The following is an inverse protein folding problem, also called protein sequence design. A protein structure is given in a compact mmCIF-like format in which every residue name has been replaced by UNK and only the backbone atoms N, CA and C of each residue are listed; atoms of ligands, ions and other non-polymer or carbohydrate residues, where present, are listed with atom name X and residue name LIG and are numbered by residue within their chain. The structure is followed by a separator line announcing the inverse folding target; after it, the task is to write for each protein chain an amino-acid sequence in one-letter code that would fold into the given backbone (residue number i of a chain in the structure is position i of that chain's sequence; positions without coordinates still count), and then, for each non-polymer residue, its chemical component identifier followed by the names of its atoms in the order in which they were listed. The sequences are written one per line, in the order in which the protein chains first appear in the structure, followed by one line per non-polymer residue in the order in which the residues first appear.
data_IF_946329312454
#
_entry.id   IF_946329312454
#
_cell.length_a   1.000
_cell.length_b   1.000
_cell.length_c   1.000
_cell.angle_alpha   90.00
_cell.angle_beta   90.00
_cell.angle_gamma   90.00
#
_symmetry.space_group_name_H-M   'P 1'
#
loop_
_entity.id
_entity.type
_entity.pdbx_description
1 polymer ?
#
# COMPACT_ATOMS: atom_id res chain seq x y z
N UNK A 1 -22.67 4.15 12.47
CA UNK A 1 -21.30 3.96 11.32
C UNK A 1 -21.69 2.85 10.58
N UNK A 2 -21.57 4.12 8.75
CA UNK A 2 -21.95 3.19 7.51
C UNK A 2 -20.96 2.61 7.15
N UNK A 3 -20.33 1.65 7.83
CA UNK A 3 -18.84 0.43 7.43
C UNK A 3 -19.46 -0.47 6.86
N UNK A 4 -18.67 -0.94 5.76
CA UNK A 4 -19.03 -2.08 4.79
C UNK A 4 -18.02 -2.88 6.27
N UNK A 5 -18.74 -4.40 5.83
CA UNK A 5 -17.54 -5.39 6.54
C UNK A 5 -17.04 -6.29 5.46
N UNK A 6 -15.91 -6.41 5.42
CA UNK A 6 -15.18 -6.91 4.39
C UNK A 6 -13.84 -8.37 4.50
N UNK A 7 -14.77 -9.34 4.89
CA UNK A 7 -14.79 -10.51 5.18
C UNK A 7 -13.19 -11.25 4.00
N UNK A 8 -12.72 -12.12 4.89
CA UNK A 8 -11.52 -12.33 3.86
C UNK A 8 -12.16 -14.18 3.61
N UNK A 9 -11.35 -15.06 2.72
CA UNK A 9 -11.44 -16.07 2.23
C UNK A 9 -11.24 -17.10 3.44
N UNK A 10 -12.21 -17.93 4.19
CA UNK A 10 -11.66 -19.08 4.74
C UNK A 10 -10.44 -19.70 4.82
N UNK A 11 -9.74 -19.82 5.46
CA UNK A 11 -8.24 -20.40 5.78
C UNK A 11 -7.01 -19.57 4.82
N UNK A 12 -7.42 -18.71 4.65
CA UNK A 12 -6.07 -17.61 3.67
C UNK A 12 -6.18 -16.48 4.52
N UNK A 13 -4.61 -16.77 5.31
CA UNK A 13 -4.40 -15.38 6.21
C UNK A 13 -3.22 -14.66 4.95
N UNK A 14 -3.08 -14.81 4.05
CA UNK A 14 -2.46 -13.91 2.97
C UNK A 14 -2.90 -12.71 3.31
N UNK A 15 -4.06 -12.76 2.74
CA UNK A 15 -5.62 -11.52 2.43
C UNK A 15 -5.63 -10.56 3.78
N UNK A 16 -4.45 -11.14 5.16
CA UNK A 16 -4.56 -10.18 6.10
C UNK A 16 -3.14 -10.08 6.39
N UNK A 17 -2.50 -10.82 5.40
CA UNK A 17 -0.44 -10.92 5.60
C UNK A 17 -0.07 -9.08 6.23
N UNK A 18 -0.71 -8.01 5.98
CA UNK A 18 -0.51 -6.59 6.16
C UNK A 18 -0.62 -6.59 8.05
N UNK A 19 -1.64 -6.68 8.17
CA UNK A 19 -2.31 -6.79 9.67
C UNK A 19 -1.05 -7.99 10.56
N UNK A 20 -0.84 -9.10 9.91
CA UNK A 20 -0.22 -10.16 10.91
C UNK A 20 1.01 -9.54 10.72
N UNK A 21 1.85 -8.71 9.89
CA UNK A 21 2.86 -8.31 9.52
C UNK A 21 3.54 -6.98 11.19
N UNK A 22 2.52 -6.30 10.94
CA UNK A 22 1.91 -5.24 11.85
C UNK A 22 2.27 -5.67 13.39
N UNK A 23 1.26 -6.88 13.79
CA UNK A 23 1.00 -7.67 14.85
C UNK A 23 2.61 -8.27 15.28
N UNK A 24 3.37 -9.25 14.05
CA UNK A 24 4.40 -9.29 14.85
C UNK A 24 5.68 -8.09 15.38
N UNK A 25 5.42 -7.14 14.43
CA UNK A 25 5.95 -5.52 14.65
C UNK A 25 6.12 -5.39 16.04
N UNK A 26 4.66 -5.26 16.47
CA UNK A 26 4.10 -4.92 17.61
C UNK A 26 4.31 -5.60 19.04
N UNK A 27 4.45 -7.02 18.21
CA UNK A 27 5.15 -8.15 19.36
C UNK A 27 6.37 -8.11 19.58
N UNK A 28 7.01 -7.87 18.86
CA UNK A 28 8.98 -7.43 19.06
C UNK A 28 9.40 -6.58 19.82
N UNK A 29 8.33 -5.25 19.57
CA UNK A 29 8.91 -3.80 20.55
C UNK A 29 8.28 -4.21 21.93
N UNK A 30 7.20 -5.07 22.13
CA UNK A 30 6.80 -4.98 23.20
C UNK A 30 7.61 -5.84 24.19
N UNK A 31 8.18 -6.64 23.62
CA UNK A 31 9.66 -7.72 24.13
C UNK A 31 10.60 -7.13 24.45
N UNK A 32 11.10 -5.77 24.14
CA UNK A 32 12.36 -5.07 24.25
C UNK A 32 11.85 -4.26 25.38
N UNK A 33 10.60 -3.59 26.03
CA UNK A 33 10.12 -2.94 26.73
C UNK A 33 9.84 -3.49 28.46
N UNK A 34 10.80 -2.86 29.04
CA UNK A 34 10.60 -3.45 30.32
C UNK A 34 9.66 -2.64 31.19
N UNK A 35 8.24 -2.79 30.70
CA UNK A 35 7.14 -1.92 31.21
C UNK A 35 5.96 -3.09 31.74
N UNK A 36 4.85 -3.07 32.09
CA UNK A 36 3.68 -3.51 32.49
C UNK A 36 2.59 -3.33 30.70
N UNK A 37 2.00 -4.61 30.85
CA UNK A 37 1.21 -4.18 29.60
C UNK A 37 0.71 -3.02 29.17
N UNK A 38 -0.10 -2.81 30.03
CA UNK A 38 -0.91 -1.30 29.63
C UNK A 38 0.03 -0.29 29.75
N UNK A 39 1.10 -0.03 29.77
CA UNK A 39 1.89 0.86 29.98
C UNK A 39 2.78 1.30 28.38
N UNK A 40 3.10 -0.83 28.58
CA UNK A 40 4.00 -0.78 26.89
C UNK A 40 3.42 -0.66 25.88
N UNK A 41 2.02 -0.95 25.58
CA UNK A 41 1.48 -0.89 24.29
C UNK A 41 1.65 0.73 24.13
N UNK A 42 1.20 1.85 24.30
CA UNK A 42 1.42 3.30 24.00
C UNK A 42 2.14 3.57 23.61
N UNK A 43 3.18 3.26 24.50
CA UNK A 43 4.82 3.67 24.26
C UNK A 43 5.31 2.62 22.60
N UNK A 44 4.47 1.33 22.74
CA UNK A 44 5.64 1.08 21.89
C UNK A 44 4.51 1.11 20.13
N UNK A 45 3.03 1.38 20.19
CA UNK A 45 2.63 2.14 19.37
C UNK A 45 3.54 3.78 18.79
N UNK A 46 3.24 4.76 19.96
CA UNK A 46 4.20 5.95 19.48
C UNK A 46 5.63 5.41 18.99
N UNK A 47 6.17 4.57 19.38
CA UNK A 47 7.64 4.08 18.66
C UNK A 47 6.99 3.82 17.15
N UNK A 48 6.31 2.81 16.97
CA UNK A 48 6.17 2.38 15.81
C UNK A 48 5.81 3.24 14.16
N UNK A 49 4.75 4.11 15.09
CA UNK A 49 4.23 4.89 14.38
C UNK A 49 5.11 6.21 13.78
N UNK A 50 6.04 7.12 14.77
CA UNK A 50 6.96 7.60 14.49
C UNK A 50 8.52 7.29 14.12
N UNK A 51 8.56 5.98 13.43
CA UNK A 51 9.45 5.23 12.94
C UNK A 51 9.43 5.50 11.42
N UNK A 52 10.41 6.05 11.07
CA UNK A 52 10.79 6.09 9.71
C UNK A 52 10.87 5.00 9.01
N UNK A 53 10.37 4.72 7.56
CA UNK A 53 9.77 3.42 7.35
C UNK A 53 10.96 3.65 5.56
N UNK A 54 11.64 2.47 5.34
CA UNK A 54 12.38 2.76 4.04
C UNK A 54 11.68 2.99 3.13
N UNK A 55 12.29 4.15 2.49
CA UNK A 55 11.78 5.10 1.38
C UNK A 55 10.89 5.93 1.77
N UNK A 56 10.38 5.97 2.93
CA UNK A 56 8.93 6.47 3.21
C UNK A 56 8.99 6.96 4.39
N UNK A 57 8.08 8.16 4.47
CA UNK A 57 7.96 9.21 5.81
C UNK A 57 7.33 8.04 6.81
N UNK A 58 7.35 8.68 7.97
CA UNK A 58 6.89 7.63 9.21
C UNK A 58 5.49 7.93 8.83
N UNK A 59 4.76 6.81 9.45
CA UNK A 59 3.23 6.30 9.24
C UNK A 59 2.38 7.70 9.55
N UNK A 60 2.33 8.92 10.96
CA UNK A 60 1.54 9.27 11.17
C UNK A 60 1.73 10.59 10.29
N UNK A 61 2.80 10.79 9.59
CA UNK A 61 2.68 11.92 8.78
C UNK A 61 2.29 11.17 7.71
N UNK A 62 2.69 10.81 6.99
CA UNK A 62 2.00 9.93 5.96
C UNK A 62 0.26 9.91 6.40
N UNK A 63 -0.38 9.69 7.40
CA UNK A 63 -1.64 9.56 7.91
C UNK A 63 -2.36 11.05 7.87
N UNK A 64 -1.32 12.04 8.23
CA UNK A 64 -1.58 13.27 8.56
C UNK A 64 -1.49 14.31 6.79
N UNK A 65 -0.54 13.81 6.13
CA UNK A 65 -0.34 14.50 4.84
C UNK A 65 -1.97 13.96 3.39
N UNK A 66 -1.97 12.25 4.08
CA UNK A 66 -3.28 12.11 3.37
C UNK A 66 -4.41 12.47 3.68
N UNK A 67 -4.96 12.60 4.81
CA UNK A 67 -5.96 13.42 5.64
C UNK A 67 -6.27 14.35 5.57
N UNK A 68 -5.27 15.48 5.25
CA UNK A 68 -5.19 16.74 5.19
C UNK A 68 -5.56 16.65 3.25
N UNK A 69 -5.00 16.10 2.81
CA UNK A 69 -5.76 15.83 1.14
C UNK A 69 -6.93 15.29 1.10
N UNK A 70 -7.81 14.97 1.96
CA UNK A 70 -8.95 14.93 1.30
C UNK A 70 -9.90 16.06 1.68
N UNK A 71 -9.34 16.45 -0.10
CA UNK A 71 -10.44 17.62 -0.03
C UNK A 71 -11.56 17.49 0.42
N UNK A 72 -12.41 18.48 0.88
CA UNK A 72 -14.00 17.72 0.71
C UNK A 72 -14.16 17.83 -0.31
N UNK A 73 -15.63 16.40 -0.47
CA UNK A 73 -16.09 16.31 -1.11
C UNK A 73 -17.57 17.29 -2.27
N UNK A 74 -16.48 18.22 -2.00
CA UNK A 74 -17.22 19.35 -3.40
C UNK A 74 -17.04 19.14 -4.89
N UNK A 75 -17.87 18.43 -5.36
CA UNK A 75 -18.24 18.21 -6.35
C UNK A 75 -17.06 18.08 -7.50
N UNK A 76 -17.10 16.64 -8.47
CA UNK A 76 -15.88 16.33 -9.05
C UNK A 76 -16.06 17.56 -11.05
N UNK A 77 -15.18 18.34 -10.36
CA UNK A 77 -14.33 19.28 -11.12
C UNK A 77 -13.16 19.30 -11.55
N UNK A 78 -12.99 18.40 -12.75
CA UNK A 78 -11.63 18.61 -13.25
C UNK A 78 -10.31 18.12 -12.52
N UNK A 79 -10.53 16.77 -12.40
CA UNK A 79 -8.72 16.84 -12.05
C UNK A 79 -8.56 16.70 -13.55
N UNK A 80 -7.32 17.82 -13.43
CA UNK A 80 -6.57 18.15 -14.77
C UNK A 80 -5.86 16.51 -14.37
N UNK A 81 -5.73 15.68 -16.19
CA UNK A 81 -5.34 14.45 -16.42
C UNK A 81 -4.63 14.24 -15.40
N UNK A 82 -4.69 12.80 -14.82
CA UNK A 82 -3.64 11.94 -14.02
C UNK A 82 -2.36 12.03 -15.10
N UNK A 83 -1.38 12.07 -14.61
CA UNK A 83 0.02 11.75 -15.07
C UNK A 83 -0.03 10.65 -16.20
N UNK A 84 -0.24 11.06 -17.72
CA UNK A 84 -0.57 9.85 -18.48
C UNK A 84 -0.18 8.68 -18.46
N UNK A 85 -1.05 7.32 -18.59
CA UNK A 85 -0.62 6.22 -18.11
C UNK A 85 0.82 5.94 -18.67
N UNK A 86 1.67 5.63 -17.78
CA UNK A 86 3.03 5.09 -18.12
C UNK A 86 2.93 3.83 -19.28
N UNK A 87 3.17 4.32 -20.47
CA UNK A 87 3.13 2.81 -21.61
C UNK A 87 4.42 2.17 -21.38
N UNK A 88 3.82 0.50 -20.90
CA UNK A 88 5.03 -0.27 -20.17
C UNK A 88 5.25 -1.61 -21.38
N UNK A 89 6.03 -2.72 -20.98
CA UNK A 89 5.98 -3.67 -21.26
C UNK A 89 6.29 -4.53 -20.08
N UNK A 90 5.20 -4.91 -20.26
CA UNK A 90 5.12 -6.37 -18.77
C UNK A 90 5.50 -7.71 -19.37
N UNK A 91 6.27 -8.23 -18.43
CA UNK A 91 6.76 -9.58 -18.21
C UNK A 91 5.71 -10.30 -17.68
N UNK A 92 4.91 -11.67 -18.47
CA UNK A 92 3.86 -12.37 -17.81
C UNK A 92 4.63 -13.51 -16.95
N UNK A 93 4.06 -14.09 -16.04
CA UNK A 93 4.36 -15.34 -15.23
C UNK A 93 5.47 -17.30 -16.82
N UNK A 94 4.15 -16.36 -17.58
CA UNK A 94 4.27 -17.28 -18.91
C UNK A 94 5.96 -16.87 -19.79
N UNK A 95 6.45 -15.73 -19.36
CA UNK A 95 7.47 -15.04 -20.08
C UNK A 95 7.17 -14.22 -20.97
N UNK A 96 5.62 -14.34 -21.12
CA UNK A 96 5.52 -13.66 -22.28
C UNK A 96 5.52 -12.21 -22.20
N UNK A 97 5.59 -11.20 -23.21
CA UNK A 97 5.95 -9.85 -22.86
C UNK A 97 4.72 -9.63 -24.04
N UNK A 98 3.80 -8.75 -22.42
CA UNK A 98 2.47 -7.57 -23.51
C UNK A 98 3.01 -6.14 -23.18
N UNK A 99 2.34 -5.19 -24.00
CA UNK A 99 2.29 -4.24 -23.70
C UNK A 99 1.01 -4.01 -22.43
N UNK A 100 1.65 -2.85 -21.24
CA UNK A 100 0.20 -2.48 -21.00
C UNK A 100 0.67 -0.89 -20.56
N UNK A 101 0.12 -0.21 -19.48
CA UNK A 101 -0.07 0.80 -18.33
C UNK A 101 0.20 0.74 -17.48
N UNK A 102 1.25 1.69 -16.28
CA UNK A 102 1.32 1.93 -14.91
C UNK A 102 0.09 3.03 -14.53
N UNK A 103 -0.93 2.34 -13.76
CA UNK A 103 -1.98 3.55 -13.28
C UNK A 103 -1.74 4.32 -11.96
N UNK A 104 -0.95 3.59 -11.62
CA UNK A 104 0.08 4.24 -9.85
C UNK A 104 0.58 3.29 -9.05
N UNK A 105 1.05 3.50 -8.30
CA UNK A 105 2.13 2.24 -7.29
C UNK A 105 1.15 1.62 -6.44
N UNK A 106 1.33 0.40 -6.18
CA UNK A 106 0.86 -1.01 -5.46
C UNK A 106 1.39 -1.37 -3.93
N UNK A 107 1.86 -0.60 -3.72
CA UNK A 107 2.44 -0.63 -2.00
C UNK A 107 4.03 -1.30 -2.31
N UNK A 108 5.16 -0.61 -1.59
CA UNK A 108 6.21 -1.56 -2.10
C UNK A 108 6.59 -1.73 -3.36
N UNK A 109 7.47 -2.30 -3.65
CA UNK A 109 8.25 -2.10 -4.77
C UNK A 109 7.08 -2.87 -6.28
N UNK A 110 5.88 -2.52 -6.52
CA UNK A 110 4.39 -2.88 -7.46
C UNK A 110 3.64 -1.77 -7.61
N UNK A 111 3.20 -1.56 -8.92
CA UNK A 111 2.68 -1.01 -9.15
C UNK A 111 1.10 -1.48 -9.74
N UNK A 112 0.02 -0.80 -10.09
CA UNK A 112 -1.18 -0.99 -10.43
C UNK A 112 -1.12 -1.10 -11.72
N UNK A 113 -1.06 -1.82 -13.01
CA UNK A 113 -1.12 -1.64 -14.33
C UNK A 113 -2.39 -2.50 -14.79
N UNK A 114 -2.55 -2.33 -16.38
CA UNK A 114 -3.68 -2.50 -16.78
C UNK A 114 -3.05 -2.90 -18.04
N UNK A 115 -3.28 -4.38 -18.98
CA UNK A 115 -3.39 -4.41 -20.24
C UNK A 115 -4.35 -3.57 -21.23
N UNK A 116 -4.04 -2.40 -20.78
CA UNK A 116 -5.02 -2.28 -22.14
C UNK A 116 -6.74 -2.20 -22.45
N UNK A 117 -7.07 -3.42 -22.06
CA UNK A 117 -8.29 -3.81 -21.88
C UNK A 117 -9.29 -4.03 -20.45
N UNK A 118 -8.72 -2.88 -19.94
CA UNK A 118 -9.20 -2.59 -18.54
C UNK A 118 -8.78 -3.69 -17.41
N UNK A 119 -8.22 -4.23 -17.84
CA UNK A 119 -8.06 -5.66 -16.38
C UNK A 119 -7.03 -4.92 -15.46
N UNK A 120 -6.98 -4.58 -14.73
CA UNK A 120 -6.55 -4.21 -13.21
C UNK A 120 -5.54 -4.90 -12.32
N UNK A 121 -3.94 -5.23 -12.42
CA UNK A 121 -3.39 -6.45 -11.97
C UNK A 121 -2.30 -5.20 -11.15
N UNK A 122 -1.85 -6.22 -9.93
CA UNK A 122 -0.40 -5.95 -9.25
C UNK A 122 0.62 -5.98 -10.38
N UNK A 123 1.83 -5.44 -10.36
CA UNK A 123 3.20 -5.87 -11.32
C UNK A 123 3.99 -5.63 -10.47
N UNK A 124 5.52 -6.64 -10.28
CA UNK A 124 6.44 -5.85 -9.82
C UNK A 124 7.44 -5.41 -10.78
N UNK A 125 7.82 -4.19 -9.92
CA UNK A 125 9.26 -3.12 -10.64
C UNK A 125 9.98 -4.06 -11.46
N UNK A 126 10.29 -5.35 -11.20
CA UNK A 126 11.29 -6.06 -12.18
C UNK A 126 10.48 -7.05 -13.43
N UNK A 127 9.07 -7.00 -13.14
CA UNK A 127 8.20 -7.16 -14.34
C UNK A 127 8.19 -6.49 -15.06
N UNK A 128 8.53 -5.06 -14.97
CA UNK A 128 8.27 -3.58 -15.89
C UNK A 128 9.56 -3.24 -16.83
N UNK A 129 9.42 -3.35 -17.78
CA UNK A 129 10.33 -3.20 -19.21
C UNK A 129 9.95 -1.76 -19.55
N UNK A 130 10.95 -0.79 -19.68
CA UNK A 130 10.27 0.60 -20.40
C UNK A 130 10.38 0.12 -22.22
N UNK A 131 9.17 1.00 -22.75
CA UNK A 131 8.94 0.91 -24.38
C UNK A 131 10.24 2.18 -24.83
N UNK A 132 11.35 1.66 -24.83
CA UNK A 132 12.16 2.29 -25.74
C UNK A 132 11.29 2.90 -27.20
#
# INVERSE_FOLDING_TARGET
LDIIQNFHIAYNPQAAGNVERFNGLLKNTLKTLDLPIDKAIPVALTELNNRPRLYRDTPIREYINNTIIIPKQEEASEIENPPSPQKVLIKNRDSTIKPGEIITRAGGNSFWTTDGKGTLRITKHSDLLKRT
#
